data_IF_654402567770
#
_entry.id   IF_654402567770
#
_cell.length_a   1.000
_cell.length_b   1.000
_cell.length_c   1.000
_cell.angle_alpha   90.00
_cell.angle_beta   90.00
_cell.angle_gamma   90.00
#
_symmetry.space_group_name_H-M   'P 1'
#
loop_
_entity.id
_entity.type
_entity.pdbx_description
1 polymer ?
#
# COMPACT_ATOMS: atom_id res chain seq x y z
N UNK A 1 57.71 -43.61 -22.02
CA UNK A 1 57.44 -42.10 -21.18
C UNK A 1 56.12 -41.94 -21.76
N UNK A 2 55.44 -41.74 -21.09
CA UNK A 2 53.84 -41.50 -21.69
C UNK A 2 53.41 -40.77 -20.62
N UNK A 3 53.49 -39.35 -20.79
CA UNK A 3 52.72 -38.23 -19.98
C UNK A 3 51.34 -38.18 -19.93
N UNK A 4 50.37 -38.78 -19.04
CA UNK A 4 48.58 -38.45 -19.31
C UNK A 4 48.91 -36.99 -18.57
N UNK A 5 48.41 -36.27 -19.46
CA UNK A 5 47.96 -35.33 -18.89
C UNK A 5 46.26 -35.25 -18.68
N UNK A 6 46.22 -35.04 -17.15
CA UNK A 6 45.01 -34.58 -16.33
C UNK A 6 44.67 -33.39 -16.54
N UNK A 7 43.33 -33.45 -17.02
CA UNK A 7 42.57 -32.23 -17.78
C UNK A 7 41.43 -31.84 -15.94
N UNK A 8 41.87 -30.93 -15.48
CA UNK A 8 40.74 -30.54 -14.21
C UNK A 8 39.88 -29.99 -14.95
N UNK A 9 38.57 -30.53 -15.30
CA UNK A 9 37.14 -29.76 -15.26
C UNK A 9 36.87 -28.83 -13.90
N UNK A 10 37.36 -27.39 -14.02
CA UNK A 10 36.64 -26.95 -13.53
C UNK A 10 34.78 -26.57 -13.69
N UNK A 11 34.09 -27.00 -12.84
CA UNK A 11 32.31 -27.05 -12.54
C UNK A 11 31.91 -25.52 -12.45
N UNK A 12 31.87 -24.38 -13.26
CA UNK A 12 31.23 -23.44 -13.04
C UNK A 12 29.57 -23.78 -12.19
N UNK A 13 29.61 -23.90 -11.15
CA UNK A 13 28.66 -23.60 -10.52
C UNK A 13 27.83 -22.18 -10.63
N UNK A 14 27.13 -22.56 -11.64
CA UNK A 14 25.80 -20.48 -11.77
C UNK A 14 25.04 -21.02 -10.66
N UNK A 15 25.45 -19.86 -9.58
CA UNK A 15 24.03 -19.61 -8.64
C UNK A 15 23.75 -18.64 -9.15
N UNK A 16 22.71 -19.05 -9.42
CA UNK A 16 20.92 -18.38 -10.11
C UNK A 16 20.38 -17.86 -9.01
N UNK A 17 20.85 -16.35 -8.49
CA UNK A 17 20.44 -15.34 -7.85
C UNK A 17 18.87 -15.41 -8.41
N UNK A 18 18.37 -15.85 -7.48
CA UNK A 18 16.55 -15.31 -8.00
C UNK A 18 16.69 -14.23 -7.45
N UNK A 19 16.89 -12.72 -8.18
CA UNK A 19 15.77 -11.99 -7.69
C UNK A 19 14.38 -11.68 -7.47
N UNK A 20 14.09 -11.96 -6.44
CA UNK A 20 13.04 -11.57 -5.79
C UNK A 20 12.28 -10.36 -6.59
N UNK A 21 11.88 -10.15 -7.32
CA UNK A 21 11.11 -9.03 -8.22
C UNK A 21 10.36 -8.97 -7.42
N UNK A 22 9.82 -7.08 -6.61
CA UNK A 22 8.30 -7.16 -6.15
C UNK A 22 7.41 -6.57 -7.76
N UNK A 23 6.00 -6.32 -7.02
CA UNK A 23 5.36 -6.14 -8.22
C UNK A 23 5.27 -4.85 -8.78
N UNK A 24 5.79 -4.11 -8.81
CA UNK A 24 6.33 -2.73 -9.23
C UNK A 24 8.28 -3.04 -9.86
N UNK A 25 8.66 -3.97 -9.67
CA UNK A 25 9.73 -4.44 -10.23
C UNK A 25 9.18 -5.06 -11.78
N UNK A 26 8.54 -5.91 -11.87
CA UNK A 26 7.59 -6.37 -12.44
C UNK A 26 6.95 -5.81 -13.68
N UNK A 27 5.78 -4.83 -13.03
CA UNK A 27 5.74 -3.61 -13.83
C UNK A 27 6.41 -2.78 -14.46
N UNK A 28 7.90 -2.38 -13.87
CA UNK A 28 9.12 -1.72 -14.54
C UNK A 28 9.24 -2.18 -15.78
N UNK A 29 9.77 -3.87 -15.53
CA UNK A 29 10.37 -4.41 -16.58
C UNK A 29 9.54 -5.23 -17.94
N UNK A 30 8.25 -4.58 -17.50
CA UNK A 30 6.52 -4.34 -18.28
C UNK A 30 6.46 -3.36 -19.36
N UNK A 31 7.72 -2.22 -19.18
CA UNK A 31 7.67 -1.05 -19.72
C UNK A 31 6.17 -0.10 -19.11
N UNK A 32 5.66 -0.67 -17.71
CA UNK A 32 4.62 -0.12 -17.41
C UNK A 32 4.77 0.22 -15.86
N UNK A 33 5.90 1.33 -15.96
CA UNK A 33 6.12 1.53 -14.23
C UNK A 33 5.15 2.04 -13.26
N UNK A 34 4.91 1.52 -12.22
CA UNK A 34 4.02 1.95 -10.75
C UNK A 34 4.05 3.57 -10.85
N UNK A 35 3.31 4.73 -10.72
CA UNK A 35 2.98 5.85 -10.09
C UNK A 35 2.36 5.60 -9.47
N UNK A 36 2.52 4.99 -8.22
CA UNK A 36 2.04 5.10 -6.57
C UNK A 36 1.97 3.53 -6.34
N UNK A 37 2.66 3.33 -5.09
CA UNK A 37 2.96 2.19 -4.47
C UNK A 37 2.30 1.47 -3.17
N UNK A 38 1.23 1.52 -2.70
CA UNK A 38 0.72 0.99 -1.69
C UNK A 38 0.53 -0.10 -0.70
N UNK A 39 0.90 -0.45 0.31
CA UNK A 39 0.44 -1.58 0.74
C UNK A 39 1.35 -1.47 2.80
N UNK A 40 0.61 -2.03 3.48
CA UNK A 40 0.76 -1.95 5.07
C UNK A 40 0.95 -3.34 5.27
N UNK A 41 1.21 -3.75 4.44
CA UNK A 41 1.61 -5.34 4.90
C UNK A 41 3.31 -6.11 4.17
N UNK A 42 3.48 -5.42 3.17
CA UNK A 42 4.80 -5.59 2.23
C UNK A 42 5.63 -4.36 1.45
N UNK A 43 6.64 -4.26 1.61
CA UNK A 43 7.30 -3.84 0.24
C UNK A 43 7.02 -4.21 -1.59
N UNK A 44 6.82 -3.07 -1.82
CA UNK A 44 6.24 -3.62 -3.69
C UNK A 44 7.36 -3.39 -4.57
N UNK A 45 8.50 -2.96 -4.30
CA UNK A 45 9.89 -3.33 -4.81
C UNK A 45 10.83 -3.99 -3.81
N UNK A 46 11.72 -5.00 -5.17
CA UNK A 46 12.46 -5.93 -3.69
C UNK A 46 13.66 -4.80 -2.97
N UNK A 47 13.96 -3.89 -3.62
CA UNK A 47 15.29 -2.92 -3.23
C UNK A 47 14.04 -1.64 -1.77
N UNK A 48 13.26 -1.72 -2.01
CA UNK A 48 12.61 -0.82 -0.64
C UNK A 48 12.66 -0.99 0.40
N UNK A 49 13.39 0.06 1.47
CA UNK A 49 13.34 -0.24 2.73
C UNK A 49 12.80 1.09 3.69
N UNK A 50 12.29 2.07 2.57
CA UNK A 50 11.25 3.30 3.48
C UNK A 50 10.11 2.95 4.37
N UNK A 51 9.72 3.94 4.91
CA UNK A 51 8.07 3.58 5.76
C UNK A 51 7.16 3.20 4.60
N UNK A 52 6.48 1.94 5.23
CA UNK A 52 5.03 1.37 4.73
C UNK A 52 4.03 2.54 4.71
N UNK A 53 4.03 2.42 6.04
CA UNK A 53 2.90 3.59 6.82
C UNK A 53 2.97 3.91 8.09
N UNK A 54 2.49 4.96 8.71
CA UNK A 54 1.98 5.50 9.65
C UNK A 54 1.23 5.16 10.31
N UNK A 55 1.44 4.97 11.92
CA UNK A 55 0.45 4.57 12.76
C UNK A 55 0.27 5.92 13.86
N UNK A 56 -0.82 6.06 14.36
CA UNK A 56 -1.27 6.97 15.22
C UNK A 56 -1.87 6.55 16.72
N UNK A 57 -0.62 6.73 17.85
CA UNK A 57 -1.63 6.13 18.93
C UNK A 57 -2.24 7.35 19.66
N UNK A 58 -3.42 6.24 20.19
CA UNK A 58 -4.75 7.23 20.70
C UNK A 58 -4.21 7.73 22.16
N UNK A 59 -3.57 7.23 23.15
CA UNK A 59 -2.73 7.72 24.73
C UNK A 59 -2.24 9.31 24.16
N UNK A 60 -1.57 8.92 22.78
CA UNK A 60 -0.92 10.65 23.71
C UNK A 60 -0.66 11.27 22.12
N UNK A 61 -1.31 10.93 20.85
CA UNK A 61 -1.38 11.22 19.58
C UNK A 61 -0.06 11.01 19.40
N UNK A 62 1.44 10.33 20.00
CA UNK A 62 2.08 9.85 18.99
C UNK A 62 2.22 9.46 17.45
N UNK A 63 3.31 9.45 16.90
CA UNK A 63 3.11 8.83 15.34
C UNK A 63 4.52 7.92 15.26
N UNK A 64 4.37 6.82 14.59
CA UNK A 64 6.09 6.17 13.95
C UNK A 64 5.38 5.48 13.09
N UNK A 65 6.70 5.48 12.28
CA UNK A 65 6.29 4.55 10.93
C UNK A 65 7.24 3.07 10.64
N UNK A 66 5.98 2.35 10.42
CA UNK A 66 6.39 1.52 10.14
C UNK A 66 7.40 0.91 8.79
N UNK A 67 8.65 -0.08 8.86
CA UNK A 67 9.27 -0.42 8.11
C UNK A 67 8.85 -2.15 7.37
N UNK A 68 9.75 -2.22 6.17
CA UNK A 68 9.70 -3.96 6.32
C UNK A 68 10.84 -4.28 7.16
N UNK A 69 10.98 -5.68 7.56
CA UNK A 69 12.09 -6.30 8.32
C UNK A 69 13.49 -5.73 7.63
N UNK A 70 12.82 -6.31 6.11
CA UNK A 70 14.24 -5.98 5.25
C UNK A 70 13.95 -5.39 3.80
N UNK A 71 15.27 -5.01 3.12
CA UNK A 71 14.85 -4.05 1.93
C UNK A 71 13.65 -5.18 1.31
N UNK A 72 12.41 -5.34 0.64
CA UNK A 72 11.75 -5.80 -0.25
C UNK A 72 10.76 -6.73 0.67
N UNK A 73 10.88 -6.76 2.11
CA UNK A 73 10.48 -7.51 3.07
C UNK A 73 9.01 -7.22 3.42
N UNK A 74 8.26 -7.80 3.89
CA UNK A 74 7.35 -7.69 5.15
C UNK A 74 7.43 -6.50 6.09
N UNK A 75 6.33 -6.18 6.36
CA UNK A 75 6.29 -4.99 7.42
C UNK A 75 6.75 -6.03 8.79
N UNK A 76 7.31 -4.75 9.44
CA UNK A 76 7.66 -4.92 11.00
C UNK A 76 6.53 -4.68 12.00
N UNK A 77 5.29 -5.95 12.19
CA UNK A 77 4.13 -5.77 12.73
C UNK A 77 5.18 -5.73 14.23
N UNK A 78 5.92 -6.31 14.89
CA UNK A 78 6.11 -6.21 15.89
C UNK A 78 6.84 -4.83 16.15
N UNK A 79 7.18 -3.79 15.57
CA UNK A 79 7.30 -2.71 16.07
C UNK A 79 6.14 -1.82 15.86
N UNK A 80 4.98 -2.13 15.65
CA UNK A 80 3.56 -1.84 15.41
C UNK A 80 2.93 -2.28 16.81
N UNK A 81 2.79 -3.50 17.15
CA UNK A 81 2.80 -3.85 18.57
C UNK A 81 3.28 -3.59 19.67
N UNK A 82 4.53 -3.37 19.76
CA UNK A 82 5.15 -2.39 20.63
C UNK A 82 4.27 -1.18 20.91
N UNK A 83 4.25 -0.42 19.63
CA UNK A 83 4.29 0.97 19.68
C UNK A 83 2.63 1.32 20.25
N UNK A 84 1.93 0.28 20.03
CA UNK A 84 0.36 0.13 20.17
C UNK A 84 -0.24 -0.13 21.42
N UNK A 85 0.85 -0.98 21.98
CA UNK A 85 0.97 -1.66 23.71
C UNK A 85 -0.20 -0.83 24.68
N UNK A 86 -1.18 -1.54 25.25
CA UNK A 86 -1.96 -0.97 26.11
C UNK A 86 -3.09 0.22 25.67
N UNK A 87 -2.95 0.21 24.10
CA UNK A 87 -3.59 1.74 23.68
C UNK A 87 -4.20 1.31 22.47
N UNK A 88 -4.95 2.31 22.02
CA UNK A 88 -5.75 1.69 20.21
C UNK A 88 -4.46 2.78 19.15
N UNK A 89 -4.77 2.32 17.88
CA UNK A 89 -3.55 2.72 16.60
C UNK A 89 -4.48 2.96 15.84
N UNK A 90 -4.25 4.04 14.94
CA UNK A 90 -5.00 4.33 13.83
C UNK A 90 -3.91 4.20 12.63
N UNK A 91 -4.21 3.53 11.63
CA UNK A 91 -3.49 3.68 10.52
C UNK A 91 -3.31 5.30 9.80
N UNK A 92 -2.29 6.08 9.87
CA UNK A 92 -2.39 7.81 9.52
C UNK A 92 -2.16 7.81 8.09
N UNK A 93 -1.40 7.24 7.84
CA UNK A 93 -0.69 7.90 6.68
C UNK A 93 -0.07 5.85 6.01
N UNK A 94 -0.72 6.22 4.38
CA UNK A 94 -0.64 5.16 3.90
C UNK A 94 0.63 5.19 2.39
N UNK A 95 2.11 5.42 3.00
CA UNK A 95 3.07 5.50 2.23
C UNK A 95 2.90 5.30 0.25
N UNK A 96 3.12 5.58 -0.18
CA UNK A 96 3.56 5.29 -1.31
C UNK A 96 5.30 4.71 -1.84
N UNK A 97 5.54 4.04 -2.30
CA UNK A 97 6.74 3.43 -2.48
C UNK A 97 7.42 3.72 -3.82
N UNK A 98 6.71 4.27 -4.53
CA UNK A 98 7.13 4.40 -5.82
C UNK A 98 8.36 5.62 -6.05
N UNK A 99 8.37 6.02 -4.85
CA UNK A 99 9.28 7.80 -4.61
C UNK A 99 8.42 8.98 -5.32
N UNK A 100 7.13 9.19 -5.92
CA UNK A 100 5.97 10.17 -6.58
C UNK A 100 5.82 10.81 -5.52
N UNK A 101 5.76 10.40 -4.21
CA UNK A 101 4.95 11.40 -2.96
C UNK A 101 3.60 10.87 -2.75
N UNK A 102 2.69 10.03 -3.48
CA UNK A 102 1.42 9.71 -3.93
C UNK A 102 0.83 9.27 -2.71
N UNK A 103 1.10 9.66 -1.44
CA UNK A 103 0.75 9.11 -0.11
C UNK A 103 -0.84 8.96 0.20
N UNK A 104 -1.24 8.04 0.89
CA UNK A 104 -2.29 8.37 0.76
C UNK A 104 -2.82 8.60 2.50
N UNK A 105 -3.37 9.65 2.62
CA UNK A 105 -3.97 10.69 3.98
C UNK A 105 -5.07 9.98 3.84
N UNK A 106 -6.08 10.67 5.28
CA UNK A 106 -7.41 10.85 5.85
C UNK A 106 -8.24 11.63 4.61
N UNK A 107 -9.14 10.99 4.00
CA UNK A 107 -10.02 10.80 3.27
C UNK A 107 -10.51 12.41 3.50
N UNK A 108 -10.59 13.90 2.54
CA UNK A 108 -11.75 15.13 3.25
C UNK A 108 -12.53 14.99 2.73
N UNK A 109 -13.87 15.94 3.27
CA UNK A 109 -14.88 16.04 2.52
C UNK A 109 -14.71 16.02 1.54
N UNK A 110 -16.26 15.88 0.48
CA UNK A 110 -16.53 16.17 -0.77
C UNK A 110 -17.70 16.48 -1.06
N UNK A 111 -18.62 16.10 -2.02
CA UNK A 111 -20.16 15.89 -2.34
C UNK A 111 -20.90 15.41 -0.96
N UNK A 112 -19.97 14.34 0.12
CA UNK A 112 -20.79 13.54 1.01
C UNK A 112 -19.66 14.23 1.74
N UNK A 113 -19.98 14.02 3.37
CA UNK A 113 -19.35 14.11 4.52
C UNK A 113 -18.63 12.84 4.91
N UNK A 114 -18.02 12.78 5.39
CA UNK A 114 -17.17 11.82 6.33
C UNK A 114 -17.72 12.09 8.17
N UNK A 115 -17.81 10.75 8.64
CA UNK A 115 -18.04 10.80 10.07
C UNK A 115 -17.51 11.36 10.96
N UNK A 116 -16.30 11.86 10.98
CA UNK A 116 -14.82 12.22 11.34
C UNK A 116 -15.21 13.55 11.60
N UNK A 117 -14.07 13.97 12.46
CA UNK A 117 -14.17 15.89 12.79
C UNK A 117 -14.03 16.32 11.26
N UNK A 118 -14.99 17.56 11.33
CA UNK A 118 -14.57 18.56 9.73
C UNK A 118 -15.40 18.05 8.65
N UNK A 119 -16.07 16.70 8.83
CA UNK A 119 -16.64 16.12 7.65
C UNK A 119 -15.53 14.93 7.11
N UNK A 120 -14.25 14.98 7.64
CA UNK A 120 -13.53 13.50 7.38
C UNK A 120 -14.16 12.67 7.26
N UNK A 121 -13.17 11.18 6.51
CA UNK A 121 -13.45 10.28 6.95
C UNK A 121 -12.91 9.40 8.03
N UNK A 122 -13.40 8.61 8.69
CA UNK A 122 -12.36 8.35 9.60
C UNK A 122 -11.41 7.66 9.10
N UNK A 123 -10.23 7.25 9.81
CA UNK A 123 -8.92 6.43 10.08
C UNK A 123 -9.43 4.70 10.56
N UNK A 124 -8.64 4.06 9.46
CA UNK A 124 -8.89 2.53 10.03
C UNK A 124 -7.85 2.42 11.01
N UNK A 125 -8.58 1.23 12.16
CA UNK A 125 -7.58 0.80 12.80
C UNK A 125 -5.97 0.02 12.79
N UNK A 126 -5.61 -0.10 12.99
CA UNK A 126 -3.84 -0.81 12.80
C UNK A 126 -4.19 -2.12 12.96
N UNK A 127 -5.21 -2.31 13.74
CA UNK A 127 -5.15 -3.82 14.11
C UNK A 127 -6.43 -4.76 13.71
N UNK A 128 -7.10 -3.86 12.81
CA UNK A 128 -8.23 -4.92 12.27
C UNK A 128 -8.09 -5.60 11.04
N UNK A 129 -7.15 -6.04 10.43
CA UNK A 129 -7.02 -7.07 9.74
C UNK A 129 -5.93 -7.63 9.33
N UNK A 130 -5.47 -8.29 10.77
CA UNK A 130 -4.02 -9.39 10.71
C UNK A 130 -4.00 -10.57 9.70
N UNK A 131 -2.95 -10.56 9.38
CA UNK A 131 -2.92 -11.35 8.39
C UNK A 131 -1.00 -12.18 8.21
N UNK A 132 -0.88 -13.14 7.89
CA UNK A 132 0.38 -13.71 7.98
C UNK A 132 1.23 -14.03 6.30
N UNK A 133 1.91 -13.11 5.67
CA UNK A 133 2.84 -13.43 4.71
C UNK A 133 3.75 -14.18 4.60
N UNK A 134 4.12 -15.30 4.25
CA UNK A 134 4.90 -16.92 4.18
C UNK A 134 5.51 -16.69 6.15
N UNK A 135 4.74 -17.04 6.89
CA UNK A 135 4.52 -17.09 8.24
C UNK A 135 4.90 -15.88 8.93
N UNK A 136 5.24 -14.36 8.34
CA UNK A 136 5.44 -13.50 9.08
C UNK A 136 4.23 -12.77 9.22
N UNK A 137 4.10 -11.78 10.38
CA UNK A 137 2.64 -11.42 10.62
C UNK A 137 2.76 -9.62 10.05
N UNK A 138 2.12 -9.66 9.49
CA UNK A 138 1.12 -8.36 9.09
C UNK A 138 0.07 -7.65 9.07
N UNK A 139 -0.32 -6.44 9.16
CA UNK A 139 -1.73 -5.82 8.98
C UNK A 139 -1.76 -5.34 7.47
N UNK A 140 -3.04 -5.19 7.14
CA UNK A 140 -3.76 -4.83 6.25
C UNK A 140 -4.63 -3.91 6.20
N UNK A 141 -5.52 -3.11 6.10
CA UNK A 141 -6.21 -2.12 6.22
C UNK A 141 -7.60 -2.43 6.54
N UNK A 142 -8.59 -2.61 6.92
CA UNK A 142 -9.51 -2.96 7.54
C UNK A 142 -10.58 -2.06 7.44
N UNK A 143 -11.44 -1.70 6.28
CA UNK A 143 -12.04 -0.25 6.38
C UNK A 143 -13.71 -0.36 6.57
N UNK A 144 -14.08 0.08 7.53
CA UNK A 144 -15.17 0.34 7.97
C UNK A 144 -16.30 1.00 7.30
N UNK A 145 -17.13 0.93 6.99
CA UNK A 145 -18.20 1.96 6.92
C UNK A 145 -18.07 3.43 7.25
N UNK A 146 -17.40 4.57 6.31
CA UNK A 146 -17.40 5.94 6.64
C UNK A 146 -15.75 5.86 6.90
N UNK A 147 -14.75 4.82 7.06
CA UNK A 147 -13.31 5.34 6.60
C UNK A 147 -13.17 5.34 5.29
N UNK A 148 -11.92 6.15 5.16
CA UNK A 148 -11.66 6.50 3.75
C UNK A 148 -9.94 6.77 3.93
N UNK A 149 -9.47 6.77 2.90
CA UNK A 149 -8.08 7.49 2.23
C UNK A 149 -7.97 8.20 0.52
N UNK A 150 -7.28 9.05 1.00
CA UNK A 150 -7.45 10.19 -0.52
C UNK A 150 -6.04 10.30 -0.21
N UNK A 151 -5.84 11.21 -1.93
CA UNK A 151 -4.74 11.94 -2.25
C UNK A 151 -5.36 13.13 -3.33
N UNK A 152 -5.94 14.18 -3.19
CA UNK A 152 -6.03 14.95 -4.40
C UNK A 152 -4.97 15.80 -5.35
N UNK A 153 -3.58 15.12 -5.17
CA UNK A 153 -2.53 16.20 -5.51
C UNK A 153 -1.32 15.03 -6.01
N UNK A 154 -2.18 14.11 -6.88
CA UNK A 154 -0.74 13.03 -7.34
C UNK A 154 -0.70 13.59 -8.64
N UNK A 155 0.60 12.79 -8.22
CA UNK A 155 1.70 13.49 -9.82
C UNK A 155 2.41 12.00 -10.32
N UNK A 156 1.88 12.32 -11.55
CA UNK A 156 2.20 11.37 -13.02
C UNK A 156 1.55 10.20 -12.87
N UNK A 157 -0.07 10.36 -12.52
CA UNK A 157 -1.36 9.35 -12.67
C UNK A 157 -1.78 10.01 -13.84
N UNK A 158 -2.73 9.04 -15.31
CA UNK A 158 -2.91 9.20 -15.36
C UNK A 158 -4.14 10.04 -15.88
N UNK A 159 -4.50 10.67 -16.83
CA UNK A 159 -5.78 11.67 -16.82
C UNK A 159 -5.97 11.48 -18.10
N UNK A 160 -7.31 12.19 -18.40
CA UNK A 160 -8.06 11.90 -19.56
C UNK A 160 -8.19 10.60 -20.46
N UNK A 161 -7.75 10.20 -21.53
CA UNK A 161 -7.78 9.35 -22.28
C UNK A 161 -6.45 8.31 -22.13
N UNK A 162 -5.38 8.98 -21.37
CA UNK A 162 -4.28 8.12 -20.94
C UNK A 162 -4.31 6.69 -20.23
N UNK A 163 -3.42 5.46 -20.40
CA UNK A 163 -3.66 4.15 -20.49
C UNK A 163 -3.07 4.23 -19.67
N UNK A 164 -3.80 3.20 -18.38
CA UNK A 164 -3.23 2.59 -16.54
C UNK A 164 -3.60 1.33 -16.71
N UNK A 165 -2.95 0.86 -15.64
CA UNK A 165 -3.28 -0.48 -14.83
C UNK A 165 -3.30 -0.34 -13.37
N UNK A 166 -3.98 -1.13 -12.63
CA UNK A 166 -4.47 -1.02 -11.41
C UNK A 166 -4.21 -2.76 -10.60
N UNK A 167 -4.00 -2.53 -9.68
CA UNK A 167 -4.33 -4.13 -8.57
C UNK A 167 -4.56 -3.76 -7.38
N UNK A 168 -5.26 -4.78 -6.64
CA UNK A 168 -5.07 -4.82 -5.12
C UNK A 168 -5.46 -5.89 -4.79
N UNK A 169 -5.47 -6.09 -3.51
CA UNK A 169 -5.58 -7.45 -3.20
C UNK A 169 -5.90 -7.42 -1.80
N UNK A 170 -7.52 -7.93 -1.68
CA UNK A 170 -8.77 -7.50 -0.67
C UNK A 170 -8.88 -8.87 -0.25
N UNK A 171 -9.80 -8.48 1.01
CA UNK A 171 -10.23 -9.98 1.56
C UNK A 171 -11.85 -9.40 1.03
N UNK A 172 -12.49 -10.98 0.01
CA UNK A 172 -13.40 -11.27 -0.60
C UNK A 172 -14.48 -11.63 -0.01
N UNK A 173 -14.24 -11.86 1.42
CA UNK A 173 -15.33 -11.78 2.05
C UNK A 173 -15.99 -10.35 3.02
N UNK A 174 -15.17 -9.74 2.64
CA UNK A 174 -15.39 -8.60 3.87
C UNK A 174 -15.71 -7.16 2.78
N UNK A 175 -16.91 -6.70 2.37
CA UNK A 175 -17.93 -5.93 1.27
C UNK A 175 -19.16 -6.14 2.38
N UNK A 176 -19.80 -4.89 1.25
CA UNK A 176 -21.15 -4.78 1.98
C UNK A 176 -22.10 -4.07 0.61
N UNK A 177 -23.18 -3.73 0.52
CA UNK A 177 -23.95 -3.43 -0.54
C UNK A 177 -24.10 -1.94 -0.63
N UNK A 178 -23.31 -1.37 0.05
CA UNK A 178 -22.87 0.29 0.36
C UNK A 178 -22.08 1.05 -0.43
N UNK A 179 -22.20 2.47 -1.41
CA UNK A 179 -21.64 2.97 -2.27
C UNK A 179 -20.12 3.55 -1.33
N UNK A 180 -18.76 2.81 -1.84
CA UNK A 180 -18.64 2.44 -3.13
C UNK A 180 -17.16 1.69 -2.16
N UNK A 181 -16.54 1.10 -2.30
CA UNK A 181 -15.34 0.19 -2.09
C UNK A 181 -14.21 -0.01 -3.52
N UNK A 182 -13.46 1.76 -3.70
CA UNK A 182 -12.72 1.36 -4.75
C UNK A 182 -11.34 1.67 -3.97
N UNK A 183 -10.34 1.43 -5.01
CA UNK A 183 -8.91 1.48 -5.18
C UNK A 183 -8.43 1.87 -6.86
N UNK A 184 -8.04 2.97 -7.24
CA UNK A 184 -7.89 3.65 -8.27
C UNK A 184 -8.40 4.97 -8.54
N UNK A 185 -8.37 5.13 -9.95
CA UNK A 185 -8.40 6.82 -10.78
C UNK A 185 -10.21 7.22 -9.95
N UNK A 186 -10.01 8.89 -9.29
CA UNK A 186 -11.27 9.53 -8.76
C UNK A 186 -10.77 10.85 -9.22
N UNK A 187 -11.95 11.71 -8.78
CA UNK A 187 -11.75 13.24 -9.01
C UNK A 187 -11.13 14.29 -8.27
N UNK A 188 -10.71 15.26 -8.70
CA UNK A 188 -9.33 15.90 -7.74
C UNK A 188 -10.17 16.94 -6.49
N UNK A 189 -11.67 17.28 -7.11
CA UNK A 189 -12.39 17.75 -5.83
C UNK A 189 -13.12 17.09 -5.04
N UNK A 190 -12.69 16.04 -5.33
CA UNK A 190 -14.02 15.10 -4.12
C UNK A 190 -15.06 14.96 -4.46
N UNK A 191 -15.73 15.31 -5.35
CA UNK A 191 -17.12 16.08 -6.14
C UNK A 191 -16.95 15.26 -7.33
N UNK A 192 -18.40 14.82 -7.72
CA UNK A 192 -18.64 14.13 -9.24
C UNK A 192 -18.42 15.57 -10.21
N UNK A 193 -17.53 15.28 -10.92
CA UNK A 193 -17.96 16.27 -12.14
C UNK A 193 -18.49 15.75 -13.39
N UNK A 194 -19.06 14.83 -13.17
CA UNK A 194 -19.89 14.36 -14.52
C UNK A 194 -18.92 13.22 -15.62
N UNK A 195 -18.85 13.11 -16.66
CA UNK A 195 -18.38 12.05 -17.36
C UNK A 195 -16.50 11.95 -17.60
N UNK A 196 -16.34 12.75 -16.81
CA UNK A 196 -14.99 12.55 -16.68
C UNK A 196 -14.09 11.38 -15.60
N UNK A 197 -13.36 10.39 -16.30
CA UNK A 197 -12.70 9.96 -15.49
C UNK A 197 -11.15 10.97 -15.42
N UNK A 198 -11.01 11.56 -14.66
CA UNK A 198 -9.69 12.47 -14.02
C UNK A 198 -9.19 12.76 -12.53
N UNK A 199 -9.04 11.14 -12.24
CA UNK A 199 -7.34 11.31 -11.66
C UNK A 199 -7.15 11.10 -10.19
N UNK A 200 -7.16 10.07 -9.15
CA UNK A 200 -6.88 9.77 -7.45
C UNK A 200 -7.03 8.34 -7.07
N UNK A 201 -5.69 7.79 -6.35
CA UNK A 201 -6.27 6.26 -5.66
C UNK A 201 -7.08 6.53 -4.52
N UNK A 202 -8.58 6.31 -4.64
CA UNK A 202 -9.56 6.45 -3.77
C UNK A 202 -9.71 5.12 -3.16
N UNK A 203 -9.71 4.99 -1.78
CA UNK A 203 -10.03 3.98 -1.20
C UNK A 203 -11.06 4.48 -0.50
N UNK A 204 -12.14 4.35 -0.67
CA UNK A 204 -13.28 5.26 -0.01
C UNK A 204 -14.84 3.92 0.59
N UNK A 205 -15.29 4.56 1.75
CA UNK A 205 -16.33 3.42 1.15
C UNK A 205 -17.52 4.68 2.60
N UNK A 206 -18.67 4.73 1.64
CA UNK A 206 -19.80 5.32 1.94
C UNK A 206 -20.57 4.10 2.97
N UNK A 207 -20.81 4.00 3.77
CA UNK A 207 -22.14 3.53 4.46
C UNK A 207 -23.33 4.49 4.69
N UNK A 208 -24.39 4.88 4.27
CA UNK A 208 -25.45 5.30 4.87
C UNK A 208 -26.19 4.21 5.48
N UNK A 209 -25.93 4.54 6.69
CA UNK A 209 -27.26 3.85 7.66
C UNK A 209 -28.47 4.56 7.37
#
# INVERSE_FOLDING_TARGET
MSSKSTLLALGVVATSSFVSAGPCDIYASGNTPCIAAHSTTRALYSAYSGSLYQVKRGSDGATTDIKPRSAGGVANAGAQDTFCANTTCLISIIYDQSGKGNHLTQAPPGAFQGPDVGGYDNLAAATGAPVTLNGQKAYGVFISPGTGYRNNKVVGSATGDQAEGMYAVLDGTHFNNGCCFDYGNAETSSTDTGLVIRTIFMVQLYGAG
#
